data_IF_250236877622
#
_entry.id   IF_250236877622
#
_cell.length_a   1.000
_cell.length_b   1.000
_cell.length_c   1.000
_cell.angle_alpha   90.00
_cell.angle_beta   90.00
_cell.angle_gamma   90.00
#
_symmetry.space_group_name_H-M   'P 1'
#
loop_
_entity.id
_entity.type
_entity.pdbx_description
1 polymer ?
#
# COMPACT_ATOMS: atom_id res chain seq x y z
N UNK A 1 53.06 -14.13 -19.96
CA UNK A 1 52.16 -14.97 -18.74
C UNK A 1 51.97 -13.61 -17.90
N UNK A 2 51.07 -12.62 -17.92
CA UNK A 2 50.87 -11.37 -16.77
C UNK A 2 49.16 -12.18 -16.17
N UNK A 3 49.66 -12.41 -14.55
CA UNK A 3 48.13 -13.09 -14.07
C UNK A 3 47.96 -11.23 -13.75
N UNK A 4 46.57 -11.34 -14.91
CA UNK A 4 45.71 -10.16 -14.03
C UNK A 4 45.04 -10.82 -12.62
N UNK A 5 45.52 -10.74 -11.68
CA UNK A 5 44.99 -10.47 -10.62
C UNK A 5 44.20 -9.19 -9.99
N UNK A 6 42.93 -9.29 -10.77
CA UNK A 6 41.93 -8.88 -10.45
C UNK A 6 41.86 -8.73 -9.11
N UNK A 7 42.02 -8.14 -7.91
CA UNK A 7 41.82 -8.07 -6.29
C UNK A 7 40.48 -7.63 -6.83
N UNK A 8 39.20 -8.81 -6.50
CA UNK A 8 38.00 -8.58 -6.49
C UNK A 8 37.76 -7.69 -5.40
N UNK A 9 37.23 -6.64 -5.60
CA UNK A 9 36.90 -5.68 -4.55
C UNK A 9 35.88 -6.32 -3.62
N UNK A 10 35.88 -6.72 -2.49
CA UNK A 10 35.56 -7.87 -1.73
C UNK A 10 34.27 -7.04 -1.73
N UNK A 11 32.90 -7.17 -2.36
CA UNK A 11 31.67 -6.19 -1.54
C UNK A 11 31.15 -6.53 -0.32
N UNK A 12 31.60 -7.37 0.30
CA UNK A 12 31.01 -7.33 1.65
C UNK A 12 32.21 -6.50 2.81
N UNK A 13 32.90 -5.77 2.26
CA UNK A 13 34.08 -5.17 2.79
C UNK A 13 33.29 -3.52 2.79
N UNK A 14 32.63 -3.24 1.88
CA UNK A 14 32.15 -2.08 1.69
C UNK A 14 31.54 -1.59 2.86
N UNK A 15 31.01 -0.25 3.65
CA UNK A 15 30.52 0.47 4.34
C UNK A 15 29.31 -0.04 3.65
N UNK A 16 28.58 0.06 5.08
CA UNK A 16 26.96 -0.03 4.86
C UNK A 16 26.59 1.24 4.34
N UNK A 17 27.41 2.38 4.56
CA UNK A 17 26.69 3.53 3.86
C UNK A 17 26.56 3.74 2.25
N UNK A 18 27.53 2.71 1.65
CA UNK A 18 27.87 2.59 -0.21
C UNK A 18 27.19 1.35 -0.54
N UNK A 19 26.68 0.29 0.23
CA UNK A 19 25.63 -0.51 0.23
C UNK A 19 24.59 -0.47 0.18
N UNK A 20 24.03 0.68 0.92
CA UNK A 20 23.06 1.54 1.05
C UNK A 20 22.59 2.22 -0.33
N UNK A 21 23.65 2.70 -0.63
CA UNK A 21 23.59 3.90 -2.08
C UNK A 21 23.09 3.05 -3.06
N UNK A 22 23.71 1.70 -3.05
CA UNK A 22 23.94 0.72 -4.44
C UNK A 22 22.37 0.00 -4.03
N UNK A 23 22.22 -0.21 -3.02
CA UNK A 23 20.44 -0.92 -2.75
C UNK A 23 19.48 -0.01 -3.32
N UNK A 24 19.66 1.22 -3.28
CA UNK A 24 18.35 2.50 -3.84
C UNK A 24 18.09 2.02 -5.32
N UNK A 25 19.12 0.68 -5.77
CA UNK A 25 18.55 1.02 -7.24
C UNK A 25 18.49 -0.67 -7.53
N UNK A 26 18.26 -0.76 -6.06
CA UNK A 26 18.15 -2.94 -6.26
C UNK A 26 16.40 -2.81 -5.58
N UNK A 27 15.45 -3.64 -6.60
CA UNK A 27 14.45 -3.70 -5.70
C UNK A 27 14.14 -4.99 -4.50
N UNK A 28 12.98 -4.77 -3.90
CA UNK A 28 13.34 -6.28 -2.67
C UNK A 28 13.34 -7.31 -2.97
N UNK A 29 12.98 -7.46 -4.31
CA UNK A 29 13.30 -8.84 -4.94
C UNK A 29 15.02 -9.49 -5.13
N UNK A 30 15.20 -8.34 -5.44
CA UNK A 30 16.73 -8.38 -6.30
C UNK A 30 17.76 -8.64 -4.78
N UNK A 31 17.30 -7.84 -4.19
CA UNK A 31 18.22 -7.47 -2.09
C UNK A 31 17.97 -9.16 -1.46
N UNK A 32 16.39 -9.91 -1.71
CA UNK A 32 16.23 -11.26 -0.98
C UNK A 32 16.63 -12.18 -1.72
N UNK A 33 17.25 -12.04 -2.97
CA UNK A 33 17.83 -13.03 -3.61
C UNK A 33 19.27 -13.65 -3.74
N UNK A 34 19.83 -11.93 -3.28
CA UNK A 34 20.93 -11.94 -2.87
C UNK A 34 21.31 -12.06 -1.58
N UNK A 35 20.24 -12.14 -1.05
CA UNK A 35 20.62 -13.13 0.02
C UNK A 35 21.18 -14.65 0.61
N UNK A 36 20.32 -15.25 -0.70
CA UNK A 36 20.36 -16.69 -1.21
C UNK A 36 21.76 -16.92 -1.38
N UNK A 37 22.70 -16.16 -1.87
CA UNK A 37 23.83 -16.68 -2.50
C UNK A 37 24.50 -16.94 -1.58
N UNK A 38 24.76 -16.75 -0.56
CA UNK A 38 25.99 -17.00 0.44
C UNK A 38 25.70 -16.53 2.10
N UNK A 39 26.41 -17.08 2.85
CA UNK A 39 25.86 -16.75 4.31
C UNK A 39 26.04 -15.06 4.24
N UNK A 40 27.49 -14.71 3.90
CA UNK A 40 27.79 -13.39 3.70
C UNK A 40 27.06 -12.28 3.47
N UNK A 41 26.53 -12.87 2.01
CA UNK A 41 25.25 -11.97 1.33
C UNK A 41 24.01 -11.72 2.41
N UNK A 42 23.83 -13.39 2.87
CA UNK A 42 22.59 -13.47 3.53
C UNK A 42 22.77 -12.12 5.22
N UNK A 43 24.19 -12.16 5.72
CA UNK A 43 24.06 -10.90 6.76
C UNK A 43 24.05 -9.13 6.21
N UNK A 44 24.31 -9.35 5.11
CA UNK A 44 24.44 -7.62 4.45
C UNK A 44 23.07 -7.26 3.99
N UNK A 45 22.49 -8.49 2.62
CA UNK A 45 21.21 -8.19 2.41
C UNK A 45 20.00 -7.93 3.62
N UNK A 46 20.09 -8.75 4.65
CA UNK A 46 19.21 -8.46 6.40
C UNK A 46 19.33 -7.33 6.52
N UNK A 47 20.86 -6.33 6.70
CA UNK A 47 20.92 -5.31 6.92
C UNK A 47 20.15 -4.49 6.34
N UNK A 48 20.29 -4.44 4.70
CA UNK A 48 20.49 -3.67 3.87
C UNK A 48 18.50 -4.05 3.78
N UNK A 49 17.98 -4.94 3.95
CA UNK A 49 16.47 -4.97 4.43
C UNK A 49 16.19 -4.47 5.66
N UNK A 50 16.64 -4.12 6.32
CA UNK A 50 16.24 -4.01 7.67
C UNK A 50 16.37 -1.97 7.61
N UNK A 51 17.42 -1.58 7.13
CA UNK A 51 17.76 -0.19 6.72
C UNK A 51 16.73 0.54 5.28
N UNK A 52 16.84 0.04 4.87
CA UNK A 52 15.86 0.26 3.62
C UNK A 52 14.34 -0.03 3.54
N UNK A 53 14.26 -0.88 4.15
CA UNK A 53 12.63 -1.49 3.98
C UNK A 53 12.26 -1.47 5.81
N UNK A 54 12.46 -1.76 6.72
CA UNK A 54 12.23 -1.44 8.36
C UNK A 54 11.98 -2.87 8.59
N UNK A 55 12.62 -3.89 7.55
CA UNK A 55 12.04 -5.68 7.68
C UNK A 55 13.16 -6.15 8.41
N UNK A 56 12.86 -6.52 9.74
CA UNK A 56 13.62 -7.78 10.75
C UNK A 56 13.83 -9.28 10.07
N UNK A 57 14.69 -9.75 9.32
CA UNK A 57 14.83 -11.11 9.04
C UNK A 57 15.94 -11.47 9.69
N UNK A 58 16.04 -10.97 10.74
CA UNK A 58 18.13 -11.80 11.86
C UNK A 58 17.41 -12.53 12.75
N UNK A 59 16.19 -12.74 12.98
CA UNK A 59 15.97 -13.99 13.76
C UNK A 59 14.54 -15.03 12.92
N UNK A 60 15.39 -15.44 12.27
CA UNK A 60 14.38 -16.53 10.92
C UNK A 60 13.57 -17.32 11.96
N UNK A 61 14.12 -18.00 13.00
CA UNK A 61 13.41 -19.08 13.52
C UNK A 61 11.90 -18.51 14.53
N UNK A 62 12.31 -17.14 14.82
CA UNK A 62 11.30 -16.99 15.50
C UNK A 62 10.11 -16.33 14.53
N UNK A 63 10.08 -15.69 13.56
CA UNK A 63 9.49 -15.38 12.78
C UNK A 63 9.54 -15.82 11.69
N UNK A 64 9.32 -17.58 11.39
CA UNK A 64 9.87 -18.32 10.22
C UNK A 64 8.58 -18.14 9.13
N UNK A 65 7.08 -18.07 9.64
CA UNK A 65 6.03 -17.73 8.46
C UNK A 65 6.15 -16.17 8.20
N UNK A 66 6.26 -15.39 8.57
CA UNK A 66 7.02 -13.78 7.98
C UNK A 66 8.02 -14.14 7.10
N UNK A 67 9.30 -14.62 7.36
CA UNK A 67 10.00 -14.86 6.18
C UNK A 67 9.32 -15.51 5.22
N UNK A 68 8.42 -17.08 5.68
CA UNK A 68 7.26 -17.22 4.14
C UNK A 68 6.73 -16.06 3.39
N UNK A 69 6.16 -15.33 4.03
CA UNK A 69 5.41 -14.10 3.29
C UNK A 69 6.50 -13.43 2.70
N UNK A 70 7.58 -13.05 3.27
CA UNK A 70 8.63 -12.28 2.45
C UNK A 70 8.86 -12.78 1.40
N UNK A 71 9.44 -13.95 1.77
CA UNK A 71 10.17 -15.03 0.44
C UNK A 71 8.66 -15.33 -0.59
N UNK A 72 7.50 -15.04 -0.63
CA UNK A 72 6.77 -15.63 -1.37
C UNK A 72 6.00 -13.92 -1.97
N UNK A 73 6.50 -13.03 -1.45
CA UNK A 73 6.24 -11.47 -1.82
C UNK A 73 7.45 -11.55 -3.21
N UNK A 74 9.05 -11.45 -2.51
CA UNK A 74 10.04 -11.55 -3.55
C UNK A 74 9.93 -12.55 -4.72
N UNK A 75 9.19 -13.52 -4.31
CA UNK A 75 9.29 -14.19 -5.58
C UNK A 75 8.25 -14.11 -6.32
N UNK A 76 6.97 -14.01 -6.25
CA UNK A 76 6.02 -12.99 -7.29
C UNK A 76 6.42 -11.83 -7.52
N UNK A 77 6.89 -11.14 -7.05
CA UNK A 77 7.93 -9.94 -7.86
C UNK A 77 8.42 -10.14 -9.15
N UNK A 78 9.60 -10.86 -8.79
CA UNK A 78 10.66 -11.70 -9.83
C UNK A 78 9.87 -12.45 -11.09
N UNK A 79 9.13 -13.32 -10.67
CA UNK A 79 8.51 -14.44 -11.60
C UNK A 79 7.22 -14.41 -12.38
N UNK A 80 6.14 -13.33 -11.07
CA UNK A 80 4.29 -13.10 -11.80
C UNK A 80 4.95 -11.94 -12.98
N UNK A 81 5.96 -11.48 -13.39
CA UNK A 81 6.00 -9.99 -13.91
C UNK A 81 6.37 -10.20 -14.93
N UNK A 82 7.40 -10.78 -15.28
CA UNK A 82 7.17 -11.41 -16.68
C UNK A 82 6.59 -11.28 -17.58
N UNK A 83 5.55 -12.08 -17.60
CA UNK A 83 4.30 -11.92 -18.25
C UNK A 83 4.00 -10.31 -18.63
N UNK A 84 3.66 -9.97 -19.81
CA UNK A 84 3.58 -8.58 -20.13
C UNK A 84 1.95 -8.29 -20.06
N UNK A 85 1.13 -9.07 -19.92
CA UNK A 85 -0.02 -9.05 -19.24
C UNK A 85 0.00 -10.15 -17.82
N UNK A 86 -0.16 -9.22 -16.69
CA UNK A 86 -0.39 -9.74 -15.37
C UNK A 86 -1.96 -9.85 -15.73
N UNK A 87 -2.30 -11.49 -16.58
CA UNK A 87 -3.53 -12.03 -16.01
C UNK A 87 -4.02 -12.76 -14.63
N UNK A 88 -4.96 -12.25 -14.23
CA UNK A 88 -5.42 -12.65 -12.93
C UNK A 88 -5.19 -14.35 -12.91
N UNK A 89 -4.57 -15.06 -14.12
CA UNK A 89 -4.27 -16.37 -14.46
C UNK A 89 -2.93 -16.88 -14.35
N UNK A 90 -2.01 -16.07 -13.76
CA UNK A 90 -0.20 -16.78 -13.59
C UNK A 90 -0.57 -17.89 -12.58
N UNK A 91 -0.10 -19.14 -13.68
CA UNK A 91 0.21 -20.18 -12.58
C UNK A 91 1.20 -20.49 -11.19
N UNK A 92 1.79 -19.38 -11.96
CA UNK A 92 3.10 -18.48 -10.65
C UNK A 92 2.01 -17.92 -9.15
N UNK A 93 1.14 -17.30 -9.89
CA UNK A 93 0.52 -16.72 -8.65
C UNK A 93 -1.05 -17.97 -7.80
N UNK A 94 -1.19 -18.80 -8.48
CA UNK A 94 -1.63 -19.92 -8.11
C UNK A 94 -0.95 -20.63 -7.21
N UNK A 95 0.55 -21.17 -7.61
CA UNK A 95 1.31 -22.53 -7.20
C UNK A 95 1.58 -21.20 -5.55
N UNK A 96 2.03 -19.98 -5.88
CA UNK A 96 2.28 -19.47 -4.10
C UNK A 96 1.25 -19.31 -3.26
N UNK A 97 0.29 -19.04 -3.96
CA UNK A 97 -1.10 -19.18 -3.41
C UNK A 97 -1.77 -20.71 -2.64
N UNK A 98 -1.61 -21.75 -3.66
CA UNK A 98 -1.47 -22.70 -2.62
C UNK A 98 -0.77 -22.88 -1.89
N UNK A 99 0.28 -22.80 -1.88
CA UNK A 99 1.75 -23.47 -0.61
C UNK A 99 1.30 -22.63 0.14
N UNK A 100 1.03 -21.14 -0.10
CA UNK A 100 0.73 -20.68 1.53
C UNK A 100 -0.21 -20.82 2.50
N UNK A 101 -1.28 -21.63 1.18
CA UNK A 101 -2.48 -21.81 1.95
C UNK A 101 -2.20 -23.14 2.35
N UNK A 102 -1.41 -23.96 1.96
CA UNK A 102 -0.87 -25.18 2.53
C UNK A 102 -0.22 -24.90 4.00
N UNK A 103 0.84 -24.08 3.68
CA UNK A 103 1.73 -23.72 5.18
C UNK A 103 0.49 -23.41 6.46
N UNK A 104 -0.70 -22.38 6.10
CA UNK A 104 -1.45 -21.94 7.18
C UNK A 104 -2.62 -23.13 7.42
N UNK A 105 -2.44 -23.74 6.79
CA UNK A 105 -3.05 -25.11 7.40
C UNK A 105 -2.70 -26.19 7.94
N UNK A 106 -1.50 -26.93 7.51
CA UNK A 106 -0.86 -27.26 8.17
C UNK A 106 0.02 -26.87 9.88
N UNK A 107 -0.46 -25.63 9.55
CA UNK A 107 0.33 -24.68 11.11
C UNK A 107 -1.26 -24.48 12.18
N UNK A 108 -2.23 -24.65 11.35
CA UNK A 108 -3.24 -24.62 12.11
C UNK A 108 -4.04 -26.34 12.61
N UNK A 109 -4.09 -26.17 14.03
CA UNK A 109 -4.92 -27.63 14.51
C UNK A 109 -6.20 -27.32 13.69
N UNK A 110 -6.92 -28.75 13.51
CA UNK A 110 -7.79 -29.80 12.94
C UNK A 110 -8.72 -29.40 13.56
N UNK A 111 -9.09 -28.80 15.09
CA UNK A 111 -9.82 -27.95 16.34
C UNK A 111 -9.79 -26.55 16.38
N UNK A 112 -10.79 -26.06 16.25
CA UNK A 112 -10.63 -24.57 17.11
C UNK A 112 -9.38 -23.67 15.77
N UNK A 113 -9.21 -24.13 15.01
CA UNK A 113 -8.40 -23.15 13.50
C UNK A 113 -8.52 -21.96 13.42
N UNK A 114 -10.03 -21.21 13.99
CA UNK A 114 -10.18 -19.90 13.59
C UNK A 114 -9.49 -19.01 13.98
N UNK A 115 -8.71 -18.68 15.07
CA UNK A 115 -8.18 -18.60 15.48
C UNK A 115 -6.32 -18.35 15.39
N UNK A 116 -5.95 -19.52 14.51
CA UNK A 116 -4.69 -19.89 14.07
C UNK A 116 -4.76 -18.91 12.49
N UNK A 117 -6.24 -18.98 11.79
CA UNK A 117 -6.13 -18.85 10.72
C UNK A 117 -6.04 -17.00 11.00
N UNK A 118 -7.18 -16.49 11.73
CA UNK A 118 -7.00 -15.28 12.36
C UNK A 118 -5.21 -14.24 12.23
N UNK A 119 -5.19 -15.30 13.01
CA UNK A 119 -3.07 -14.46 13.16
C UNK A 119 -2.48 -14.82 12.23
N UNK A 120 -2.55 -15.99 11.20
CA UNK A 120 -1.58 -16.05 9.86
C UNK A 120 -2.09 -15.39 9.33
N UNK A 121 -3.43 -14.97 8.72
CA UNK A 121 -4.40 -13.67 7.93
C UNK A 121 -3.17 -12.68 8.19
N UNK A 122 -3.53 -12.18 9.54
CA UNK A 122 -3.24 -10.50 10.01
C UNK A 122 -1.86 -10.62 9.95
N UNK A 123 -1.18 -11.47 9.54
CA UNK A 123 0.46 -11.57 9.63
C UNK A 123 0.30 -11.43 8.33
N UNK A 124 -0.27 -12.34 7.12
CA UNK A 124 0.03 -12.02 5.66
C UNK A 124 -0.75 -10.58 5.09
N UNK A 125 -1.53 -10.39 5.62
CA UNK A 125 -2.33 -8.95 5.26
C UNK A 125 -1.56 -7.66 5.80
N UNK A 126 -0.73 -7.99 6.68
CA UNK A 126 0.25 -6.70 7.48
C UNK A 126 1.77 -7.08 6.69
N UNK A 127 1.96 -7.74 6.35
CA UNK A 127 3.33 -8.06 5.26
C UNK A 127 3.21 -7.43 3.68
N UNK A 128 1.93 -7.93 3.14
CA UNK A 128 1.12 -7.36 1.89
C UNK A 128 1.49 -6.05 1.29
N UNK A 129 0.18 -5.56 2.67
CA UNK A 129 0.70 -4.25 2.29
C UNK A 129 1.42 -3.30 2.95
N UNK A 130 2.00 -3.47 3.76
CA UNK A 130 3.53 -3.09 4.15
C UNK A 130 4.56 -2.81 3.14
N UNK A 131 4.50 -4.20 2.00
CA UNK A 131 5.49 -4.16 0.85
C UNK A 131 4.71 -2.98 -0.06
N UNK A 132 3.26 -3.38 -0.19
CA UNK A 132 2.68 -1.94 -1.35
C UNK A 132 3.07 -0.81 -0.84
N UNK A 133 3.01 -0.30 0.07
CA UNK A 133 3.58 1.32 0.94
C UNK A 133 5.12 1.49 0.61
N UNK A 134 5.86 0.08 0.62
CA UNK A 134 7.16 0.48 0.91
C UNK A 134 8.00 0.39 -0.24
N UNK A 135 7.24 0.08 -1.63
CA UNK A 135 8.38 0.20 -2.39
C UNK A 135 8.09 1.36 -3.40
N UNK A 136 8.65 2.90 -3.30
CA UNK A 136 8.62 4.29 -4.10
C UNK A 136 9.47 3.75 -5.41
N UNK A 137 9.95 2.91 -5.48
CA UNK A 137 10.84 2.75 -6.79
C UNK A 137 10.61 2.15 -8.09
N UNK A 138 9.13 1.10 -7.63
CA UNK A 138 8.47 -0.26 -8.28
C UNK A 138 7.22 0.55 -8.96
N UNK A 139 7.01 1.88 -8.51
CA UNK A 139 5.93 2.41 -9.25
C UNK A 139 6.09 3.91 -8.90
N UNK A 140 6.81 4.83 -10.33
CA UNK A 140 6.49 6.20 -10.48
C UNK A 140 5.02 6.01 -10.50
N UNK A 141 4.86 7.03 -9.45
CA UNK A 141 3.18 7.17 -9.99
C UNK A 141 3.59 8.10 -11.23
N UNK A 142 2.74 8.23 -12.41
CA UNK A 142 3.16 8.49 -14.10
C UNK A 142 3.59 10.28 -13.48
N UNK A 143 4.71 10.31 -13.41
CA UNK A 143 5.20 12.04 -13.26
C UNK A 143 4.90 12.44 -14.77
N UNK A 144 3.68 13.13 -14.27
CA UNK A 144 3.95 14.61 -15.67
C UNK A 144 4.78 15.19 -15.83
N UNK A 145 5.92 14.52 -16.77
CA UNK A 145 6.87 15.25 -17.86
C UNK A 145 6.96 14.56 -19.25
N UNK A 146 5.75 14.18 -19.54
CA UNK A 146 5.37 14.50 -21.07
C UNK A 146 3.48 13.98 -20.88
N UNK A 147 2.44 14.93 -21.78
CA UNK A 147 1.49 14.86 -21.57
C UNK A 147 1.60 13.68 -23.08
N UNK A 148 1.65 12.94 -22.42
CA UNK A 148 0.64 11.27 -23.58
C UNK A 148 -0.61 11.49 -22.72
N UNK A 149 -1.27 10.95 -24.39
CA UNK A 149 -2.79 11.22 -24.53
C UNK A 149 -3.47 10.71 -23.15
N UNK A 150 -4.18 11.31 -22.55
CA UNK A 150 -4.61 11.05 -21.25
C UNK A 150 -5.19 9.21 -21.46
N UNK A 151 -4.70 8.18 -20.92
CA UNK A 151 -5.09 6.82 -20.72
C UNK A 151 -5.96 6.61 -19.95
N UNK A 152 -6.96 6.77 -20.35
CA UNK A 152 -8.36 6.66 -19.94
C UNK A 152 -8.67 5.74 -18.67
N UNK A 153 -7.24 4.77 -18.94
CA UNK A 153 -7.08 3.48 -17.81
C UNK A 153 -6.86 4.01 -16.00
N UNK A 154 -7.70 3.16 -15.56
CA UNK A 154 -6.70 3.06 -14.10
C UNK A 154 -5.61 2.83 -14.09
N UNK A 155 -4.64 3.72 -13.65
CA UNK A 155 -3.06 2.67 -13.43
C UNK A 155 -2.71 2.67 -11.91
N UNK A 156 -2.80 1.12 -11.23
CA UNK A 156 -2.52 0.88 -9.99
C UNK A 156 -1.10 0.98 -10.29
N UNK A 157 -0.66 0.57 -8.75
CA UNK A 157 0.62 0.36 -8.50
C UNK A 157 0.94 -0.68 -8.94
N UNK A 158 1.95 -1.05 -9.45
CA UNK A 158 2.56 -2.38 -10.26
C UNK A 158 2.24 -3.23 -9.15
N UNK A 159 3.12 -2.87 -7.31
CA UNK A 159 3.03 -4.03 -6.34
C UNK A 159 1.06 -4.00 -6.16
N UNK A 160 0.75 -3.07 -5.83
CA UNK A 160 -0.62 -3.11 -5.27
C UNK A 160 -1.46 -3.95 -6.56
N UNK A 161 -1.40 -3.91 -8.12
CA UNK A 161 -1.88 -4.63 -8.86
C UNK A 161 -1.57 -6.83 -8.18
N UNK A 162 -0.32 -6.54 -8.14
CA UNK A 162 0.22 -7.77 -7.80
C UNK A 162 -0.59 -8.49 -6.28
N UNK A 163 -0.34 -7.69 -5.66
CA UNK A 163 -0.86 -7.90 -3.83
C UNK A 163 -2.04 -8.08 -3.91
N UNK A 164 -3.25 -7.48 -4.93
CA UNK A 164 -4.66 -7.59 -5.12
C UNK A 164 -4.98 -8.90 -5.76
N UNK A 165 -4.25 -9.39 -6.78
CA UNK A 165 -4.56 -10.61 -7.95
C UNK A 165 -4.04 -11.68 -6.89
N UNK A 166 -2.89 -11.46 -6.06
CA UNK A 166 -2.19 -12.74 -5.33
C UNK A 166 -3.43 -13.05 -3.94
N UNK A 167 -3.67 -11.73 -3.55
CA UNK A 167 -5.21 -11.93 -2.54
C UNK A 167 -6.65 -12.68 -3.49
N UNK A 168 -6.65 -12.05 -4.36
CA UNK A 168 -8.33 -12.62 -5.24
C UNK A 168 -7.78 -14.48 -5.53
N UNK A 169 -6.47 -14.88 -5.72
CA UNK A 169 -5.92 -16.35 -5.64
C UNK A 169 -6.23 -16.70 -4.16
N UNK A 170 -5.37 -16.45 -3.01
CA UNK A 170 -5.18 -16.80 -1.93
C UNK A 170 -6.46 -17.11 -1.42
N UNK A 171 -7.81 -16.20 -0.89
CA UNK A 171 -9.09 -16.42 -0.49
C UNK A 171 -9.77 -17.04 -0.94
N UNK A 172 -10.00 -17.82 -2.31
CA UNK A 172 -10.62 -18.68 -2.73
C UNK A 172 -10.25 -19.99 -2.27
N UNK A 173 -9.00 -20.23 -2.46
CA UNK A 173 -7.59 -21.14 -1.86
C UNK A 173 -8.31 -21.88 -0.59
N UNK A 174 -7.70 -20.41 0.22
CA UNK A 174 -8.50 -20.68 1.90
C UNK A 174 -9.89 -21.24 2.36
N UNK A 175 -10.69 -20.58 1.74
CA UNK A 175 -11.97 -20.78 1.62
C UNK A 175 -12.25 -22.58 1.18
N UNK A 176 -11.68 -23.38 0.18
CA UNK A 176 -11.63 -24.42 0.28
C UNK A 176 -10.86 -25.59 1.16
N UNK A 177 -9.71 -24.65 1.71
CA UNK A 177 -9.67 -25.77 2.92
C UNK A 177 -10.15 -25.45 3.95
N UNK A 178 -10.30 -24.40 4.09
CA UNK A 178 -11.05 -24.12 5.29
C UNK A 178 -12.61 -23.79 5.55
N UNK A 179 -13.00 -24.21 5.87
CA UNK A 179 -14.94 -24.43 5.96
C UNK A 179 -15.09 -22.70 5.28
N UNK A 180 -16.55 -22.61 4.45
CA UNK A 180 -16.42 -21.45 3.84
C UNK A 180 -16.91 -20.20 4.61
N UNK A 181 -18.18 -20.69 6.29
CA UNK A 181 -18.19 -19.54 6.63
C UNK A 181 -17.79 -18.43 7.32
N UNK A 182 -16.97 -19.29 8.37
CA UNK A 182 -16.09 -18.73 9.14
C UNK A 182 -14.68 -17.77 8.23
N UNK A 183 -14.41 -18.50 7.04
CA UNK A 183 -12.58 -17.39 6.53
C UNK A 183 -13.07 -16.40 5.90
N UNK A 184 -14.65 -16.18 5.27
CA UNK A 184 -15.05 -14.90 4.76
C UNK A 184 -15.19 -14.42 5.72
N UNK A 185 -15.85 -13.92 6.51
CA UNK A 185 -15.90 -12.90 7.90
C UNK A 185 -14.47 -12.80 8.46
N UNK A 186 -13.53 -13.75 8.54
CA UNK A 186 -12.29 -13.29 9.22
C UNK A 186 -11.04 -12.12 8.04
N UNK A 187 -11.33 -12.94 6.53
CA UNK A 187 -10.24 -12.55 6.02
C UNK A 187 -11.42 -11.18 5.24
N UNK A 188 -12.53 -10.57 5.32
CA UNK A 188 -12.85 -9.43 5.23
C UNK A 188 -12.35 -8.33 6.57
N UNK A 189 -12.74 -8.89 7.87
CA UNK A 189 -12.48 -8.38 8.78
C UNK A 189 -11.10 -7.83 8.84
N UNK A 190 -9.86 -8.41 8.35
CA UNK A 190 -8.96 -8.09 8.71
C UNK A 190 -8.44 -7.08 7.62
N UNK A 191 -8.74 -7.43 6.38
CA UNK A 191 -8.81 -6.73 5.04
C UNK A 191 -8.85 -5.52 5.53
N UNK A 192 -10.46 -5.02 5.95
CA UNK A 192 -10.67 -3.48 6.70
C UNK A 192 -10.33 -2.96 7.66
N UNK A 193 -9.76 -3.50 8.69
CA UNK A 193 -9.05 -3.35 9.78
C UNK A 193 -7.74 -2.92 9.00
N UNK A 194 -6.70 -3.47 8.27
CA UNK A 194 -5.38 -3.27 8.32
C UNK A 194 -5.46 -2.01 7.13
N UNK A 195 -6.67 -1.95 6.06
CA UNK A 195 -6.89 -0.59 5.19
C UNK A 195 -7.17 0.37 6.53
N UNK A 196 -8.36 0.35 7.05
CA UNK A 196 -8.24 1.35 7.86
C UNK A 196 -7.08 1.61 8.82
N UNK A 197 -6.44 1.03 9.91
CA UNK A 197 -5.22 1.17 10.43
C UNK A 197 -3.89 2.20 9.61
N UNK A 198 -3.79 1.45 7.94
CA UNK A 198 -2.88 2.60 7.41
C UNK A 198 -3.85 3.73 7.12
N UNK A 199 -4.59 3.88 6.48
CA UNK A 199 -5.19 5.37 6.48
C UNK A 199 -4.86 6.26 7.83
N UNK A 200 -5.52 5.84 9.24
CA UNK A 200 -5.39 6.25 10.13
C UNK A 200 -4.02 6.68 10.72
N UNK A 201 -2.94 5.79 10.09
CA UNK A 201 -1.44 5.80 10.67
C UNK A 201 -0.61 7.05 9.79
N UNK A 202 -1.41 7.29 8.23
CA UNK A 202 -1.17 8.15 7.34
C UNK A 202 -1.55 9.52 8.07
N UNK A 203 -3.28 9.41 8.17
CA UNK A 203 -4.09 10.51 8.82
C UNK A 203 -3.32 11.21 9.85
N UNK A 204 -2.73 10.58 10.40
CA UNK A 204 -2.47 10.83 11.93
C UNK A 204 -0.95 11.66 11.57
N UNK A 205 -0.52 11.10 10.72
CA UNK A 205 1.07 11.59 10.62
C UNK A 205 0.82 12.46 9.88
N UNK A 206 -0.08 12.94 9.21
CA UNK A 206 0.04 13.75 8.36
C UNK A 206 -0.47 15.19 9.21
N UNK A 207 -1.42 15.17 10.22
CA UNK A 207 -2.13 15.91 11.20
C UNK A 207 -0.65 16.20 11.78
N UNK A 208 -0.08 15.36 12.39
CA UNK A 208 1.42 15.82 12.88
C UNK A 208 2.08 16.97 12.16
N UNK A 209 2.83 16.35 10.82
CA UNK A 209 3.30 17.31 10.29
C UNK A 209 2.83 18.57 10.40
N UNK A 210 1.49 18.83 10.02
CA UNK A 210 0.67 20.46 10.11
C UNK A 210 0.86 20.76 11.31
N UNK A 211 0.25 20.33 12.53
CA UNK A 211 0.56 21.04 13.74
C UNK A 211 1.84 21.77 13.97
N UNK A 212 2.88 20.31 13.32
CA UNK A 212 4.66 21.40 13.76
C UNK A 212 4.66 21.66 12.79
N UNK A 213 4.09 22.00 11.78
CA UNK A 213 4.62 23.17 10.89
C UNK A 213 3.85 24.44 10.98
N UNK A 214 2.79 24.39 12.01
CA UNK A 214 2.10 25.95 11.99
C UNK A 214 3.11 26.42 13.38
N UNK A 215 3.45 25.44 14.38
CA UNK A 215 3.87 26.10 15.81
C UNK A 215 5.33 26.92 14.72
N UNK A 216 6.08 26.88 13.75
CA UNK A 216 7.22 27.09 13.38
C UNK A 216 7.14 28.94 13.13
N UNK A 217 7.56 29.38 14.48
CA UNK A 217 7.55 30.86 14.24
C UNK A 217 8.84 31.29 14.21
N UNK A 218 9.37 31.97 12.57
CA UNK A 218 10.40 32.94 12.65
C UNK A 218 11.67 31.79 12.69
N UNK A 219 13.03 32.31 11.76
CA UNK A 219 13.58 32.18 10.85
C UNK A 219 14.00 30.99 10.41
N UNK A 220 13.61 30.10 9.40
CA UNK A 220 13.60 28.32 9.18
C UNK A 220 14.45 28.41 8.25
N UNK A 221 15.77 27.25 8.75
CA UNK A 221 16.69 27.27 7.29
C UNK A 221 16.19 26.75 6.07
N UNK A 222 16.82 27.13 5.07
CA UNK A 222 16.18 26.23 3.96
C UNK A 222 16.25 24.83 3.60
N UNK A 223 16.99 24.43 4.70
CA UNK A 223 17.59 22.81 5.20
C UNK A 223 16.47 22.04 5.33
N UNK A 224 15.95 22.73 6.67
CA UNK A 224 14.06 22.25 7.30
C UNK A 224 13.38 22.61 6.62
N UNK A 225 12.71 23.75 6.17
CA UNK A 225 11.98 23.96 4.76
C UNK A 225 12.14 22.64 4.27
N UNK A 226 13.26 22.29 3.40
CA UNK A 226 13.29 21.46 1.79
C UNK A 226 12.72 20.10 3.32
N UNK A 227 13.20 19.54 4.04
CA UNK A 227 13.04 18.39 5.09
C UNK A 227 11.38 18.13 5.23
N UNK A 228 11.00 19.32 5.28
CA UNK A 228 9.46 18.78 5.51
C UNK A 228 8.75 18.79 4.33
N UNK A 229 9.23 19.58 3.24
CA UNK A 229 8.65 19.46 2.20
C UNK A 229 8.70 18.05 1.40
N UNK A 230 9.80 17.07 1.92
CA UNK A 230 9.75 16.07 1.41
C UNK A 230 9.19 14.91 2.14
N UNK A 231 9.06 15.41 3.34
CA UNK A 231 8.05 14.19 4.40
C UNK A 231 6.74 14.94 3.52
N UNK A 232 6.14 15.90 3.88
CA UNK A 232 5.01 15.99 2.93
C UNK A 232 4.69 15.16 1.83
N UNK A 233 5.05 15.52 1.01
CA UNK A 233 5.41 14.54 -0.82
C UNK A 233 5.21 13.32 -0.18
N UNK A 234 6.20 12.81 0.39
CA UNK A 234 6.10 11.09 0.72
C UNK A 234 5.23 10.88 1.57
N UNK A 235 3.96 11.76 2.33
CA UNK A 235 2.91 10.63 3.17
C UNK A 235 1.79 11.42 2.04
N UNK A 236 1.83 12.29 1.11
CA UNK A 236 0.64 12.34 0.27
C UNK A 236 0.71 11.15 -1.15
N UNK A 237 2.14 10.65 -1.46
CA UNK A 237 2.18 10.24 -2.08
C UNK A 237 1.77 8.41 -1.40
N UNK A 238 2.50 7.83 0.04
CA UNK A 238 1.82 6.99 0.21
C UNK A 238 0.68 6.86 0.87
N UNK A 239 -0.23 8.08 0.63
CA UNK A 239 -1.48 7.94 0.97
C UNK A 239 -2.62 7.48 -0.26
N UNK A 240 -2.30 8.21 -1.76
CA UNK A 240 -2.36 8.04 -3.10
C UNK A 240 -1.86 6.40 -3.29
N UNK A 241 -1.04 5.99 -3.22
CA UNK A 241 -0.76 4.42 -3.39
C UNK A 241 -1.35 4.06 -2.63
N UNK A 242 -2.23 4.19 -1.40
CA UNK A 242 -3.00 3.35 -0.90
C UNK A 242 -4.46 3.56 -0.93
N UNK A 243 -4.78 4.77 -1.56
CA UNK A 243 -6.04 5.02 -2.26
C UNK A 243 -6.07 4.30 -3.40
N UNK A 244 -5.16 3.58 -4.37
CA UNK A 244 -5.14 3.09 -5.64
C UNK A 244 -4.68 1.77 -4.89
N UNK A 245 -4.48 1.45 -3.93
CA UNK A 245 -4.64 -0.46 -3.35
C UNK A 245 -6.20 -0.23 -3.46
N UNK A 246 -6.68 0.45 -2.54
CA UNK A 246 -8.36 0.33 -2.25
C UNK A 246 -9.10 0.13 -3.48
N UNK A 247 -8.65 0.89 -4.76
CA UNK A 247 -9.44 0.85 -5.66
C UNK A 247 -9.20 -0.58 -6.71
N UNK A 248 -7.87 -0.98 -6.72
CA UNK A 248 -7.35 -2.35 -7.03
C UNK A 248 -8.55 -3.22 -6.49
N UNK A 249 -8.39 -3.47 -5.12
CA UNK A 249 -9.65 -4.19 -4.36
C UNK A 249 -10.34 -4.50 -4.47
N UNK A 250 -11.19 -2.91 -4.77
CA UNK A 250 -12.66 -2.57 -5.09
C UNK A 250 -12.72 -2.92 -6.69
N UNK A 251 -11.85 -3.33 -7.52
CA UNK A 251 -12.12 -3.61 -8.70
C UNK A 251 -12.38 -5.02 -9.13
N UNK A 252 -12.09 -6.35 -7.93
CA UNK A 252 -12.45 -7.68 -7.33
C UNK A 252 -13.79 -7.99 -6.38
N UNK A 253 -13.52 -9.19 -6.20
CA UNK A 253 -14.82 -9.52 -4.92
C UNK A 253 -14.39 -9.05 -3.83
N UNK A 254 -12.72 -8.90 -3.52
CA UNK A 254 -12.02 -8.23 -1.82
C UNK A 254 -12.80 -7.90 -1.25
N UNK A 255 -13.46 -6.23 -1.99
CA UNK A 255 -14.24 -5.11 -1.34
C UNK A 255 -15.01 -4.75 -2.26
N UNK A 256 -16.41 -4.66 -1.36
CA UNK A 256 -18.10 -4.54 -1.89
C UNK A 256 -18.48 -2.89 -1.59
N UNK A 257 -18.75 -2.25 -2.37
CA UNK A 257 -19.16 -1.26 -3.24
C UNK A 257 -19.58 -0.38 -1.71
N UNK A 258 -20.07 -1.00 -0.50
CA UNK A 258 -20.78 -0.65 0.12
C UNK A 258 -19.40 -0.38 1.35
N UNK A 259 -17.82 -1.60 1.56
CA UNK A 259 -17.03 -1.13 1.65
C UNK A 259 -16.07 -0.06 1.62
N UNK A 260 -16.61 -0.02 -0.11
CA UNK A 260 -15.39 1.38 -0.63
C UNK A 260 -16.09 2.74 -0.12
N UNK A 261 -17.33 2.90 -0.04
CA UNK A 261 -18.40 3.76 0.71
C UNK A 261 -18.33 4.06 1.73
N UNK A 262 -18.15 3.17 2.94
CA UNK A 262 -17.47 3.02 4.25
C UNK A 262 -16.25 4.12 4.16
N UNK A 263 -15.09 3.30 3.50
CA UNK A 263 -14.01 3.99 3.79
C UNK A 263 -13.59 5.44 3.15
N UNK A 264 -15.00 5.78 1.94
CA UNK A 264 -14.42 6.65 1.02
C UNK A 264 -14.66 7.96 2.36
N UNK A 265 -16.19 7.48 2.44
CA UNK A 265 -16.71 8.53 3.50
C UNK A 265 -15.96 8.97 4.81
N UNK A 266 -15.63 8.03 5.76
CA UNK A 266 -15.08 8.10 7.13
C UNK A 266 -13.91 8.22 7.61
N UNK A 267 -12.95 7.84 6.19
CA UNK A 267 -11.56 7.73 6.29
C UNK A 267 -11.16 8.78 5.28
N UNK A 268 -10.99 8.49 3.90
CA UNK A 268 -10.34 9.32 3.24
C UNK A 268 -11.20 10.81 3.27
N UNK A 269 -11.96 10.82 3.44
CA UNK A 269 -12.79 12.45 3.00
C UNK A 269 -12.15 12.85 4.47
N UNK A 270 -12.53 12.33 5.72
CA UNK A 270 -11.29 12.77 7.04
C UNK A 270 -9.92 12.67 7.10
N UNK A 271 -9.36 12.55 6.35
CA UNK A 271 -7.96 13.21 5.61
C UNK A 271 -8.07 14.22 5.13
N UNK A 272 -8.74 14.72 4.72
CA UNK A 272 -8.76 15.90 4.22
C UNK A 272 -9.03 17.21 5.14
N UNK A 273 -10.02 16.76 5.99
CA UNK A 273 -11.21 17.64 6.85
C UNK A 273 -10.13 17.89 8.28
N UNK A 274 -8.91 17.30 8.43
CA UNK A 274 -8.55 18.00 9.37
C UNK A 274 -7.46 19.57 9.04
N UNK A 275 -7.41 19.51 7.63
CA UNK A 275 -6.54 20.86 7.55
C UNK A 275 -7.47 22.51 6.95
N UNK A 276 -7.99 22.45 8.00
CA UNK A 276 -8.59 23.78 8.01
C UNK A 276 -7.60 24.95 9.00
N UNK A 277 -7.20 25.96 8.17
CA UNK A 277 -6.15 26.70 8.71
C UNK A 277 -7.33 27.78 9.49
N UNK A 278 -7.15 27.96 10.78
CA UNK A 278 -7.89 29.15 11.70
C UNK A 278 -7.85 30.29 10.80
N UNK A 279 -9.18 30.83 10.41
CA UNK A 279 -8.98 32.13 9.46
C UNK A 279 -8.36 33.17 9.86
N UNK A 280 -7.59 32.92 11.02
CA UNK A 280 -6.86 34.01 11.84
C UNK A 280 -5.34 35.06 11.03
N UNK A 281 -4.82 33.93 10.38
CA UNK A 281 -3.25 34.50 10.21
C UNK A 281 -2.70 35.03 8.90
N UNK A 282 -2.29 35.95 8.61
CA UNK A 282 -2.00 36.51 7.49
C UNK A 282 -0.42 36.03 6.69
N UNK A 283 -0.90 34.72 6.43
CA UNK A 283 0.47 34.02 5.65
C UNK A 283 -0.07 33.69 4.25
N UNK A 284 1.05 33.74 3.26
CA UNK A 284 0.60 33.61 1.76
C UNK A 284 -0.72 33.08 1.67
N UNK A 285 -1.56 32.96 1.38
CA UNK A 285 -3.01 32.24 1.10
C UNK A 285 -3.38 31.68 0.05
N UNK A 286 -2.33 31.39 -1.50
CA UNK A 286 -2.69 31.54 -2.35
C UNK A 286 -2.18 29.75 -3.16
N UNK A 287 -1.03 29.01 -2.46
CA UNK A 287 0.00 28.32 -3.16
C UNK A 287 -0.70 27.04 -2.16
N UNK A 288 -0.71 27.13 -1.24
CA UNK A 288 -1.27 26.01 -0.11
C UNK A 288 -2.65 25.34 -0.24
N UNK A 289 -3.64 25.79 -0.89
CA UNK A 289 -5.05 25.43 -1.25
C UNK A 289 -5.11 25.24 -2.54
N UNK A 290 -4.61 25.56 -3.23
CA UNK A 290 -4.52 24.95 -4.70
C UNK A 290 -3.49 23.72 -4.89
N UNK A 291 -2.49 23.33 -4.45
CA UNK A 291 -1.89 22.01 -4.12
C UNK A 291 -3.38 21.10 -3.35
N UNK A 292 -3.85 21.79 -2.02
CA UNK A 292 -4.67 20.78 -1.53
C UNK A 292 -6.11 20.44 -2.07
N UNK A 293 -6.23 21.14 -2.91
CA UNK A 293 -7.66 21.13 -4.03
C UNK A 293 -6.91 20.15 -4.80
N UNK A 294 -6.03 20.07 -5.90
CA UNK A 294 -5.48 19.21 -6.60
C UNK A 294 -5.49 17.69 -6.20
N UNK A 295 -5.18 17.74 -4.97
CA UNK A 295 -4.45 16.47 -4.44
C UNK A 295 -5.47 15.92 -3.70
N UNK A 296 -6.50 16.34 -3.66
CA UNK A 296 -8.03 15.91 -3.19
C UNK A 296 -8.50 15.74 -4.38
N UNK A 297 -8.55 16.19 -5.84
CA UNK A 297 -9.22 16.40 -6.80
C UNK A 297 -8.69 14.62 -7.72
N UNK A 298 -7.28 14.76 -7.30
CA UNK A 298 -6.81 13.84 -7.52
C UNK A 298 -6.91 12.28 -7.31
N UNK A 299 -6.77 12.43 -5.68
CA UNK A 299 -7.42 10.99 -5.12
C UNK A 299 -8.82 10.78 -5.24
N UNK A 300 -9.69 11.64 -5.55
CA UNK A 300 -10.93 11.32 -6.23
C UNK A 300 -11.49 11.12 -7.48
N UNK A 301 -10.76 11.35 -8.20
CA UNK A 301 -10.57 10.52 -9.80
C UNK A 301 -9.98 9.13 -9.50
N UNK A 302 -8.92 9.12 -8.70
CA UNK A 302 -8.37 7.28 -8.58
C UNK A 302 -9.63 6.86 -7.97
N UNK A 303 -10.39 7.10 -7.13
CA UNK A 303 -11.32 6.63 -7.27
C UNK A 303 -12.74 6.26 -7.72
N UNK A 304 -13.05 7.35 -8.81
CA UNK A 304 -14.07 6.99 -9.86
C UNK A 304 -13.97 6.37 -10.64
N UNK A 305 -12.34 6.71 -11.24
CA UNK A 305 -11.25 5.74 -12.19
C UNK A 305 -11.74 4.23 -11.89
N UNK A 306 -11.58 4.13 -10.56
CA UNK A 306 -11.24 2.76 -10.00
C UNK A 306 -12.63 2.02 -10.24
N UNK A 307 -13.64 2.77 -9.74
CA UNK A 307 -15.30 2.42 -10.00
C UNK A 307 -15.65 2.10 -11.54
N UNK A 308 -15.39 2.58 -12.08
CA UNK A 308 -15.68 3.12 -13.35
C UNK A 308 -14.90 1.66 -14.50
N UNK A 309 -13.62 1.31 -14.05
CA UNK A 309 -13.22 0.01 -14.21
C UNK A 309 -14.00 -0.90 -13.32
N UNK A 310 -14.45 -1.41 -12.98
CA UNK A 310 -14.90 -1.96 -11.86
C UNK A 310 -16.52 -2.69 -12.74
N UNK A 311 -17.51 -1.70 -12.48
CA UNK A 311 -17.90 -0.94 -14.33
C UNK A 311 -18.03 -2.12 -15.24
N UNK A 312 -17.05 -1.50 -16.33
CA UNK A 312 -16.77 -2.17 -17.69
C UNK A 312 -16.59 -3.89 -17.70
N UNK A 313 -15.60 -3.89 -16.28
CA UNK A 313 -16.23 -5.81 -16.16
C UNK A 313 -17.10 -6.37 -15.64
N UNK A 314 -17.90 -5.69 -15.25
CA UNK A 314 -19.51 -6.40 -15.07
C UNK A 314 -20.75 -5.19 -15.26
N UNK A 315 -21.18 -6.22 -16.13
CA UNK A 315 -22.49 -5.37 -16.93
C UNK A 315 -23.76 -5.16 -16.10
N UNK A 316 -23.76 -6.18 -15.07
CA UNK A 316 -24.80 -5.64 -13.86
C UNK A 316 -25.09 -4.36 -13.20
N UNK A 317 -23.64 -3.61 -13.44
CA UNK A 317 -23.24 -2.60 -12.49
C UNK A 317 -23.84 -1.53 -12.82
N UNK A 318 -24.31 -1.00 -13.44
CA UNK A 318 -25.11 0.51 -13.87
C UNK A 318 -25.42 1.36 -12.75
N UNK A 319 -26.47 0.61 -11.89
CA UNK A 319 -26.62 0.95 -10.96
C UNK A 319 -25.99 1.57 -9.32
N UNK A 320 -24.28 0.68 -9.35
CA UNK A 320 -23.79 0.87 -8.57
C UNK A 320 -22.65 2.11 -8.78
N UNK A 321 -22.38 2.54 -9.93
CA UNK A 321 -21.38 3.82 -10.19
C UNK A 321 -22.58 5.02 -9.82
N UNK A 322 -23.53 4.89 -10.51
CA UNK A 322 -24.75 5.97 -10.34
C UNK A 322 -24.63 6.42 -8.72
N UNK A 323 -25.11 5.08 -7.97
CA UNK A 323 -24.71 5.84 -6.00
C UNK A 323 -23.72 5.56 -5.63
N UNK A 324 -22.65 5.22 -6.04
CA UNK A 324 -21.35 5.41 -5.88
C UNK A 324 -21.08 6.99 -6.34
N UNK A 325 -21.29 7.69 -7.56
CA UNK A 325 -21.08 8.75 -7.84
C UNK A 325 -22.20 9.80 -7.20
N UNK A 326 -23.41 9.51 -6.86
CA UNK A 326 -24.34 10.22 -6.15
C UNK A 326 -23.22 10.63 -4.69
N UNK A 327 -23.24 9.16 -3.94
CA UNK A 327 -22.60 9.26 -2.49
C UNK A 327 -21.19 9.90 -2.52
N UNK A 328 -20.55 9.82 -3.57
CA UNK A 328 -19.01 10.87 -4.08
C UNK A 328 -19.52 12.20 -4.25
N UNK A 329 -20.56 13.02 -5.40
CA UNK A 329 -21.03 13.75 -5.62
C UNK A 329 -21.91 14.67 -4.02
N UNK A 330 -22.26 14.18 -2.89
CA UNK A 330 -23.07 14.36 -2.16
C UNK A 330 -21.58 14.82 -0.51
N UNK A 331 -20.78 13.63 -1.03
CA UNK A 331 -19.43 13.50 0.10
C UNK A 331 -18.36 15.11 -0.30
N UNK A 332 -18.45 15.40 -1.78
CA UNK A 332 -17.82 16.41 -2.22
C UNK A 332 -18.47 17.61 -2.09
N UNK A 333 -19.88 17.87 -2.29
CA UNK A 333 -20.78 18.68 -2.05
C UNK A 333 -20.67 19.09 -0.28
N UNK A 334 -20.52 18.14 0.66
CA UNK A 334 -20.57 18.73 1.79
C UNK A 334 -19.15 19.11 2.39
N UNK A 335 -18.28 18.72 1.43
CA UNK A 335 -16.50 19.52 1.29
C UNK A 335 -16.83 20.31 1.11
N UNK A 336 -17.50 21.18 0.01
CA UNK A 336 -17.29 22.40 -0.96
C UNK A 336 -17.99 23.79 -0.17
N UNK A 337 -19.17 23.25 0.55
CA UNK A 337 -20.36 23.90 1.15
C UNK A 337 -20.43 23.69 2.84
N UNK A 338 -19.47 24.46 3.74
CA UNK A 338 -19.59 23.58 4.94
C UNK A 338 -20.59 24.50 6.12
N UNK A 339 -21.46 25.20 5.51
CA UNK A 339 -22.67 25.33 6.56
C UNK A 339 -23.76 24.48 7.12
N UNK A 340 -23.30 23.42 5.92
CA UNK A 340 -24.85 21.80 6.38
C UNK A 340 -23.61 20.89 7.12
N UNK A 341 -22.49 21.16 7.77
CA UNK A 341 -22.27 19.91 8.44
C UNK A 341 -22.72 19.64 10.06
N UNK A 342 -24.55 19.36 9.97
CA UNK A 342 -24.60 18.38 10.92
C UNK A 342 -23.77 17.11 11.30
N UNK A 343 -23.06 17.06 11.97
CA UNK A 343 -22.57 15.64 12.79
C UNK A 343 -23.55 14.65 13.29
N UNK A 344 -23.60 13.74 12.82
CA UNK A 344 -24.37 12.63 13.53
C UNK A 344 -23.66 12.04 14.81
N UNK A 345 -24.06 12.56 16.24
CA UNK A 345 -23.86 12.50 17.46
C UNK A 345 -24.58 10.90 17.45
N UNK A 346 -23.91 9.73 16.87
CA UNK A 346 -23.85 8.57 17.43
C UNK A 346 -22.60 7.88 18.05
N UNK A 347 -22.90 7.65 19.22
CA UNK A 347 -21.63 6.95 20.19
C UNK A 347 -20.95 5.85 19.77
N UNK A 348 -19.68 5.66 19.76
CA UNK A 348 -19.22 4.61 19.75
C UNK A 348 -19.69 3.43 20.35
N UNK A 349 -19.48 2.41 20.08
CA UNK A 349 -19.74 1.24 20.73
C UNK A 349 -19.06 0.19 19.82
#
# INVERSE_FOLDING_TARGET
>A
MCALQADSIMLFKLPLELLLRVSQQLAFDDIFYFATCSRQAQSVAHQLMWHKYGIDLTKPRLNSYSHLVHSAVAFLHRHATTSSNIQTNSPTLQGVANRLAVEIYDRSPSRNWEPCLDYYLDKTFFILLDHVLRDPALDPLPEDIVPKPPKTEYCPTHMGRLMTNFLATLYPTLTAMFETNPVDAIHHRLLITHLNRHLDSLTQRLNSYHRNSFQIKLPISTARLRSLRILNQSLRRGFRVLVRFIGTLAQTDLLSPADLHVLTQQRILTFFLVHRPSSTTNECPWHQPIEEIEFKMTVMTDLIQAMSCRQSSRCDSGKELQRFISLLTESISSLVDPKTITLPSTPFI
#
